data_IF_495765948803
#
_entry.id   IF_495765948803
#
_cell.length_a   1.000
_cell.length_b   1.000
_cell.length_c   1.000
_cell.angle_alpha   90.00
_cell.angle_beta   90.00
_cell.angle_gamma   90.00
#
_symmetry.space_group_name_H-M   'P 1'
#
loop_
_entity.id
_entity.type
_entity.pdbx_description
1 polymer ?
#
# COMPACT_ATOMS: atom_id res chain seq x y z
N UNK A 1 38.06 7.26 -9.46
CA UNK A 1 38.00 6.59 -8.39
C UNK A 1 36.67 7.71 -8.27
N UNK A 2 35.20 7.25 -8.49
CA UNK A 2 34.33 7.97 -7.91
C UNK A 2 32.82 7.21 -7.30
N UNK A 3 32.76 7.48 -6.05
CA UNK A 3 32.04 6.54 -4.96
C UNK A 3 30.86 7.43 -5.22
N UNK A 4 29.71 7.50 -5.90
CA UNK A 4 28.86 7.20 -6.37
C UNK A 4 27.56 6.99 -4.52
N UNK A 5 28.01 8.01 -3.50
CA UNK A 5 26.95 7.68 -2.42
C UNK A 5 25.82 7.74 -3.12
N UNK A 6 25.13 6.53 -3.26
CA UNK A 6 23.36 6.63 -3.21
C UNK A 6 22.89 7.17 -1.66
N UNK A 7 22.66 8.38 -2.15
CA UNK A 7 21.64 8.81 -0.60
C UNK A 7 20.79 7.35 -0.36
N UNK A 8 20.07 7.01 0.10
CA UNK A 8 19.26 5.69 0.65
C UNK A 8 18.23 6.47 0.83
N UNK A 9 17.23 7.28 -0.40
CA UNK A 9 16.19 8.04 -0.63
C UNK A 9 15.07 6.85 -0.14
N UNK A 10 14.44 7.34 1.18
CA UNK A 10 13.01 6.60 1.48
C UNK A 10 12.08 6.88 0.02
N UNK A 11 11.32 5.52 -0.13
CA UNK A 11 10.76 5.54 -1.43
C UNK A 11 9.60 5.93 -0.55
N UNK A 12 8.45 6.14 -1.34
CA UNK A 12 6.67 5.39 -1.27
C UNK A 12 6.31 4.85 -2.08
N UNK A 13 6.22 3.40 -1.69
CA UNK A 13 5.09 2.67 -3.02
C UNK A 13 3.93 2.66 -2.25
N UNK A 14 2.84 2.61 -3.82
CA UNK A 14 1.47 2.76 -3.66
C UNK A 14 1.10 1.45 -4.02
N UNK A 15 0.31 0.23 -3.54
CA UNK A 15 -0.73 -1.12 -3.93
C UNK A 15 -1.19 -1.09 -4.18
N UNK A 16 -1.61 -1.64 -5.86
CA UNK A 16 -2.85 -2.14 -6.03
C UNK A 16 -2.65 -3.24 -5.45
N UNK A 17 -4.46 -4.07 -5.69
CA UNK A 17 -5.40 -5.29 -4.85
C UNK A 17 -4.02 -6.38 -5.60
N UNK A 18 -3.90 -6.53 -6.89
CA UNK A 18 -2.87 -7.63 -7.46
C UNK A 18 -2.12 -8.04 -6.93
N UNK A 19 -1.35 -6.95 -6.07
CA UNK A 19 0.30 -7.21 -5.92
C UNK A 19 0.11 -8.16 -4.06
N UNK A 20 -1.12 -7.47 -3.52
CA UNK A 20 -1.59 -8.46 -2.31
C UNK A 20 -2.24 -9.90 -2.41
N UNK A 21 -3.15 -9.70 -4.01
CA UNK A 21 -3.68 -11.24 -3.96
C UNK A 21 -2.65 -12.34 -4.78
N UNK A 22 -1.87 -11.63 -5.09
CA UNK A 22 -0.26 -12.92 -5.44
C UNK A 22 0.76 -12.91 -4.53
N UNK A 23 1.01 -12.38 -3.62
CA UNK A 23 1.58 -12.27 -2.18
C UNK A 23 0.78 -11.31 -1.44
N UNK A 24 0.53 -12.08 -0.04
CA UNK A 24 0.32 -11.09 0.90
C UNK A 24 1.61 -10.64 1.92
N UNK A 25 2.47 -11.30 1.89
CA UNK A 25 3.54 -10.84 2.43
C UNK A 25 4.33 -9.84 1.92
N UNK A 26 3.87 -9.46 0.40
CA UNK A 26 4.53 -8.17 0.43
C UNK A 26 4.23 -6.99 0.94
N UNK A 27 3.94 -6.65 1.61
CA UNK A 27 3.81 -6.02 3.13
C UNK A 27 4.91 -6.07 3.74
N UNK A 28 5.61 -6.77 3.86
CA UNK A 28 6.84 -6.82 4.81
C UNK A 28 7.98 -6.65 4.21
N UNK A 29 7.97 -6.51 2.61
CA UNK A 29 9.08 -6.62 1.75
C UNK A 29 9.85 -5.33 1.20
N UNK A 30 9.27 -3.80 1.32
CA UNK A 30 9.52 -2.96 0.93
C UNK A 30 10.89 -2.22 1.67
N UNK A 31 11.65 -2.94 2.98
CA UNK A 31 13.01 -2.75 3.61
C UNK A 31 12.52 -1.85 4.03
N UNK A 32 13.33 -0.51 3.95
CA UNK A 32 13.46 0.75 4.69
C UNK A 32 12.46 1.86 4.10
N UNK A 33 11.55 1.41 2.69
CA UNK A 33 10.86 2.12 1.86
C UNK A 33 8.91 2.34 2.74
N UNK A 34 8.41 2.82 2.69
CA UNK A 34 7.23 3.14 3.09
C UNK A 34 6.08 2.73 1.97
N UNK A 35 4.98 2.04 2.29
CA UNK A 35 4.17 1.75 1.67
C UNK A 35 2.86 2.35 1.74
N UNK A 36 2.52 2.63 0.63
CA UNK A 36 0.89 3.99 0.43
C UNK A 36 -0.24 2.53 0.39
N UNK A 37 -1.12 2.40 0.91
CA UNK A 37 -2.20 1.43 0.22
C UNK A 37 -3.98 2.24 -0.14
N UNK A 38 -4.32 2.40 -1.23
CA UNK A 38 -4.73 3.09 -1.42
C UNK A 38 -6.45 2.35 -1.32
N UNK A 39 -7.92 3.51 -0.84
CA UNK A 39 -8.89 3.10 -0.27
C UNK A 39 -9.45 2.20 -1.48
N UNK A 40 -9.07 2.01 -2.63
CA UNK A 40 -9.84 1.40 -3.96
C UNK A 40 -9.41 -0.14 -3.95
N UNK A 41 -8.22 0.16 -3.02
CA UNK A 41 -7.31 -0.88 -2.91
C UNK A 41 -8.03 -2.07 -1.80
N UNK A 42 -8.08 -1.65 -0.90
CA UNK A 42 -9.10 -2.35 -0.09
C UNK A 42 -10.77 -2.84 -0.16
N UNK A 43 -10.99 -1.88 -1.22
CA UNK A 43 -12.52 -2.05 -1.35
C UNK A 43 -12.36 -3.31 -2.21
N UNK A 44 -11.55 -3.96 -3.25
CA UNK A 44 -10.78 -4.90 -4.46
C UNK A 44 -10.57 -5.99 -3.52
N UNK A 45 -10.22 -5.57 -2.54
CA UNK A 45 -9.49 -6.82 -1.32
C UNK A 45 -10.31 -8.05 -1.07
N UNK A 46 -11.80 -6.61 -0.50
CA UNK A 46 -12.47 -7.42 0.35
C UNK A 46 -13.62 -8.10 -0.87
N UNK A 47 -14.02 -7.66 -1.91
CA UNK A 47 -14.58 -8.23 -2.94
C UNK A 47 -14.19 -9.54 -3.08
N UNK A 48 -12.19 -9.72 -3.04
CA UNK A 48 -11.88 -10.95 -3.56
C UNK A 48 -11.64 -12.19 -2.40
N UNK A 49 -12.27 -11.66 -1.21
CA UNK A 49 -12.30 -13.14 0.20
C UNK A 49 -13.60 -13.97 -0.33
N UNK A 50 -13.82 -13.85 -0.89
CA UNK A 50 -15.13 -14.84 -1.38
C UNK A 50 -14.64 -15.94 -2.23
N UNK A 51 -15.22 -17.11 -1.58
CA UNK A 51 -14.44 -18.75 -2.14
C UNK A 51 -13.77 -19.14 -1.74
N UNK A 52 -12.80 -20.53 -2.50
CA UNK A 52 -11.98 -21.21 -1.97
C UNK A 52 -10.72 -21.25 -2.64
N UNK A 53 -10.60 -19.90 -3.82
CA UNK A 53 -9.57 -19.80 -4.47
C UNK A 53 -8.22 -19.69 -3.50
N UNK A 54 -7.05 -19.65 -3.97
CA UNK A 54 -5.77 -19.47 -3.10
C UNK A 54 -6.12 -17.95 -3.68
N UNK A 55 -6.40 -17.08 -5.00
CA UNK A 55 -6.83 -15.61 -4.82
C UNK A 55 -7.57 -15.23 -3.78
N UNK A 56 -8.46 -15.80 -2.97
CA UNK A 56 -9.33 -15.57 -2.08
C UNK A 56 -8.52 -16.30 -1.03
N UNK A 57 -7.87 -17.34 -0.43
CA UNK A 57 -6.85 -17.23 0.74
C UNK A 57 -6.40 -16.07 0.49
N UNK A 58 -5.35 -15.48 -0.45
CA UNK A 58 -4.47 -14.80 0.08
C UNK A 58 -5.06 -13.23 0.22
N UNK A 59 -6.70 -12.80 -0.29
CA UNK A 59 -7.01 -12.04 0.55
C UNK A 59 -7.72 -11.47 1.50
N UNK A 60 -8.39 -12.72 2.03
CA UNK A 60 -8.27 -13.06 3.77
C UNK A 60 -6.90 -12.96 4.22
N UNK A 61 -6.15 -13.53 3.88
CA UNK A 61 -4.33 -13.05 4.42
C UNK A 61 -4.12 -11.85 4.56
N UNK A 62 -4.02 -11.23 3.78
CA UNK A 62 -3.86 -9.53 3.10
C UNK A 62 -4.54 -8.74 3.86
N UNK A 63 -5.94 -9.15 4.35
CA UNK A 63 -6.16 -8.32 4.90
C UNK A 63 -6.01 -8.21 6.62
N UNK A 64 -6.16 -9.89 6.84
CA UNK A 64 -5.19 -10.10 8.44
C UNK A 64 -4.20 -9.47 8.83
N UNK A 65 -3.20 -9.40 8.02
CA UNK A 65 -2.05 -8.38 8.35
C UNK A 65 -2.50 -7.15 8.14
N UNK A 66 -3.00 -6.63 7.69
CA UNK A 66 -3.76 -4.68 7.45
C UNK A 66 -4.04 -5.11 9.14
N UNK A 67 -5.31 -6.05 9.09
CA UNK A 67 -5.82 -5.42 10.41
C UNK A 67 -5.28 -5.78 11.66
N UNK A 68 -4.13 -6.65 11.69
CA UNK A 68 -2.91 -6.93 12.51
C UNK A 68 -1.96 -5.10 13.19
N UNK A 69 -1.78 -5.17 11.72
CA UNK A 69 -0.52 -4.12 11.46
C UNK A 69 -1.38 -2.56 12.30
N UNK A 70 -2.65 -2.25 12.12
CA UNK A 70 -3.53 -1.38 12.58
C UNK A 70 -3.93 -1.64 13.76
N UNK A 71 -4.34 -2.78 14.37
CA UNK A 71 -4.86 -3.20 15.78
C UNK A 71 -3.47 -3.15 16.76
N UNK A 72 -2.36 -2.74 16.17
CA UNK A 72 -1.64 -3.22 16.88
C UNK A 72 -0.47 -1.90 17.54
N UNK A 73 -1.00 -0.93 16.51
CA UNK A 73 -0.44 0.66 16.43
C UNK A 73 -1.27 1.42 17.75
N UNK A 74 -0.38 2.14 18.16
CA UNK A 74 -0.49 3.37 19.05
C UNK A 74 -0.26 4.51 18.03
N UNK A 75 -0.03 4.38 16.88
CA UNK A 75 0.47 5.91 16.14
C UNK A 75 -0.83 6.18 15.48
N UNK A 76 -0.53 7.56 14.99
CA UNK A 76 -2.05 7.99 14.44
C UNK A 76 -2.00 7.31 12.74
N UNK A 77 -2.91 6.80 12.66
CA UNK A 77 -3.10 6.26 11.09
C UNK A 77 -3.08 7.63 10.01
N UNK A 78 -3.00 8.94 10.09
CA UNK A 78 -2.64 9.69 9.13
C UNK A 78 -0.86 9.94 9.30
N UNK A 79 -0.01 9.73 10.23
CA UNK A 79 1.02 9.51 10.29
C UNK A 79 1.93 8.35 9.75
N UNK A 80 1.05 7.57 9.60
CA UNK A 80 1.55 6.17 9.14
C UNK A 80 2.52 4.91 10.09
N UNK A 81 1.82 3.41 10.13
CA UNK A 81 2.06 3.09 11.15
C UNK A 81 3.13 2.22 10.90
N UNK A 82 4.28 2.08 11.64
CA UNK A 82 5.09 1.35 11.80
C UNK A 82 5.41 -0.04 11.46
N UNK A 83 6.02 -0.63 10.76
CA UNK A 83 6.00 -1.86 9.98
C UNK A 83 7.41 -3.22 10.30
N UNK A 84 8.08 -2.35 11.30
CA UNK A 84 8.99 -3.28 12.25
C UNK A 84 8.66 -3.78 13.23
N UNK A 85 7.61 -3.72 14.17
CA UNK A 85 6.52 -4.50 15.15
C UNK A 85 6.12 -5.71 14.11
N UNK A 86 5.23 -5.15 13.62
CA UNK A 86 4.59 -6.69 13.02
C UNK A 86 5.12 -7.01 11.92
N UNK A 87 6.36 -7.10 11.22
CA UNK A 87 7.65 -7.39 10.24
C UNK A 87 8.36 -8.45 11.00
N UNK A 88 8.80 -7.95 12.38
CA UNK A 88 9.72 -8.37 13.19
C UNK A 88 11.34 -8.10 12.83
N UNK A 89 11.22 -6.66 12.48
CA UNK A 89 12.62 -5.99 12.22
C UNK A 89 13.01 -6.54 10.62
N UNK A 90 12.03 -7.19 9.72
CA UNK A 90 11.93 -7.71 8.25
C UNK A 90 11.97 -6.23 7.51
N UNK A 91 11.15 -5.34 8.07
CA UNK A 91 10.61 -4.20 7.27
C UNK A 91 11.03 -2.42 8.48
N UNK A 92 11.38 -1.57 7.47
CA UNK A 92 11.82 -0.52 8.82
C UNK A 92 10.63 0.69 8.49
N UNK A 93 10.16 0.75 7.04
CA UNK A 93 9.45 1.82 6.73
C UNK A 93 7.67 1.73 7.20
N UNK A 94 6.93 2.53 7.24
CA UNK A 94 5.65 2.47 7.28
C UNK A 94 4.39 2.33 6.72
N UNK A 95 3.61 1.59 7.08
CA UNK A 95 1.95 1.59 6.15
C UNK A 95 1.10 2.73 6.85
N UNK A 96 1.01 3.51 4.71
CA UNK A 96 0.30 4.87 5.07
C UNK A 96 -0.85 4.33 4.65
N UNK A 97 -2.16 4.77 4.93
CA UNK A 97 -3.58 4.24 4.38
C UNK A 97 -4.07 5.86 4.23
N UNK A 98 -4.94 5.30 2.68
CA UNK A 98 -5.78 6.43 2.26
C UNK A 98 -6.61 7.40 3.49
N UNK A 99 -6.58 7.83 4.50
CA UNK A 99 -6.95 8.60 5.04
C UNK A 99 -8.02 9.76 4.71
N UNK A 100 -8.29 10.36 3.70
CA UNK A 100 -8.90 11.06 2.91
C UNK A 100 -9.25 11.01 1.98
N UNK A 101 -9.90 11.85 1.15
CA UNK A 101 -9.85 11.83 -0.35
C UNK A 101 -9.23 12.91 -1.42
N UNK A 102 -8.32 11.95 -1.83
CA UNK A 102 -7.22 12.47 -2.80
C UNK A 102 -7.85 13.12 -4.32
N UNK A 103 -8.12 14.08 -4.26
CA UNK A 103 -8.99 14.73 -5.90
C UNK A 103 -7.53 14.97 -6.44
N UNK A 104 -6.59 13.85 -7.57
CA UNK A 104 -6.10 14.44 -8.53
C UNK A 104 -7.02 15.04 -9.67
N UNK A 105 -6.53 15.93 -10.24
CA UNK A 105 -7.22 16.01 -11.68
C UNK A 105 -6.54 15.14 -12.89
N UNK A 106 -7.18 14.13 -12.89
CA UNK A 106 -6.75 13.14 -13.28
C UNK A 106 -6.65 13.62 -15.37
N UNK A 107 -5.77 13.33 -16.28
CA UNK A 107 -5.92 14.13 -17.90
C UNK A 107 -6.97 13.76 -18.53
N UNK A 108 -7.88 14.32 -19.29
CA UNK A 108 -9.00 14.27 -19.78
C UNK A 108 -8.83 13.19 -20.72
N UNK A 109 -7.35 12.51 -21.04
CA UNK A 109 -7.11 11.40 -21.77
C UNK A 109 -7.14 9.88 -20.83
N UNK A 110 -7.33 10.06 -19.70
CA UNK A 110 -7.51 8.74 -19.20
C UNK A 110 -9.30 8.88 -19.09
N UNK A 111 -9.40 6.71 -19.02
CA UNK A 111 -11.05 6.53 -18.91
C UNK A 111 -11.15 7.20 -17.28
N UNK A 112 -12.59 8.07 -16.70
CA UNK A 112 -12.67 7.81 -15.96
C UNK A 112 -13.41 6.34 -15.17
N UNK A 113 -13.31 5.71 -14.28
CA UNK A 113 -13.94 4.70 -13.31
C UNK A 113 -13.19 3.69 -13.48
N UNK A 114 -11.89 3.32 -14.13
CA UNK A 114 -11.39 2.11 -13.77
C UNK A 114 -10.27 2.10 -12.71
N UNK A 115 -10.05 1.18 -11.81
CA UNK A 115 -9.26 0.88 -10.69
C UNK A 115 -7.86 1.47 -11.05
N UNK A 116 -7.20 0.97 -11.86
CA UNK A 116 -6.32 1.56 -12.23
C UNK A 116 -5.38 2.99 -12.49
N UNK A 117 -6.79 3.68 -13.10
CA UNK A 117 -6.94 5.03 -13.41
C UNK A 117 -6.90 5.81 -11.77
N UNK A 118 -7.53 5.29 -11.17
CA UNK A 118 -7.72 6.15 -9.89
C UNK A 118 -6.55 5.87 -9.17
N UNK A 119 -5.90 4.58 -8.93
CA UNK A 119 -4.62 4.55 -8.42
C UNK A 119 -3.44 5.33 -9.10
N UNK A 120 -3.23 5.49 -10.46
CA UNK A 120 -2.70 6.22 -10.91
C UNK A 120 -2.87 7.95 -10.51
N UNK A 121 -3.96 8.53 -10.44
CA UNK A 121 -4.63 9.73 -9.73
C UNK A 121 -3.72 9.52 -8.21
N UNK A 122 -4.20 8.86 -7.39
CA UNK A 122 -3.33 8.81 -5.95
C UNK A 122 -2.21 9.47 -6.09
N UNK A 123 -1.05 8.35 -7.12
CA UNK A 123 -0.21 8.47 -7.10
C UNK A 123 0.33 10.09 -7.72
N UNK A 124 -0.24 10.44 -8.82
CA UNK A 124 -0.11 11.98 -9.27
C UNK A 124 -0.27 12.81 -7.96
N UNK A 125 -1.76 12.68 -7.33
CA UNK A 125 -1.93 13.65 -6.01
C UNK A 125 -0.48 13.71 -4.88
N UNK A 126 -0.10 12.41 -4.45
CA UNK A 126 1.02 12.18 -3.42
C UNK A 126 2.36 12.32 -4.34
N UNK A 127 2.13 12.87 -5.04
CA UNK A 127 3.81 13.47 -5.70
C UNK A 127 3.59 15.18 -5.56
N UNK A 128 2.45 15.70 -5.53
CA UNK A 128 2.58 16.92 -5.52
C UNK A 128 2.27 17.93 -4.06
N UNK A 129 1.59 16.74 -3.40
CA UNK A 129 1.53 16.94 -1.54
C UNK A 129 3.28 16.74 -0.84
#
# INVERSE_FOLDING_TARGET
>A
MASHSKSNVCKLFVLDTNVLLHDPTCLFRFEEHDVFIPIITLEELDTHKKGMSEVARNARQASRFLDEIVSSSTDDIEDGISLKAPSRDAASGKLRLQTQALHAVLPSSLPIGKADNQILGIVMALKQA
#
